data_IF_719724562465
#
_entry.id   IF_719724562465
#
_cell.length_a   1.000
_cell.length_b   1.000
_cell.length_c   1.000
_cell.angle_alpha   90.00
_cell.angle_beta   90.00
_cell.angle_gamma   90.00
#
_symmetry.space_group_name_H-M   'P 1'
#
loop_
_entity.id
_entity.type
_entity.pdbx_description
1 polymer ?
#
# COMPACT_ATOMS: atom_id res chain seq x y z
N UNK A 1 58.35 -11.93 -0.42
CA UNK A 1 59.14 -13.15 -0.89
C UNK A 1 58.51 -14.25 -0.87
N UNK A 2 57.56 -14.91 -2.13
CA UNK A 2 57.70 -15.91 -2.34
C UNK A 2 59.45 -16.66 -2.49
N UNK A 3 59.68 -17.74 -2.40
CA UNK A 3 59.13 -18.80 -3.72
C UNK A 3 59.11 -20.05 -3.33
N UNK A 4 58.30 -20.65 -4.25
CA UNK A 4 58.22 -22.38 -5.15
C UNK A 4 59.34 -23.23 -4.29
N UNK A 5 58.44 -24.82 -4.59
CA UNK A 5 58.52 -25.27 -5.39
C UNK A 5 57.26 -26.64 -5.98
N UNK A 6 57.35 -27.40 -7.15
CA UNK A 6 56.17 -28.10 -7.40
C UNK A 6 56.77 -29.73 -7.80
N UNK A 7 55.94 -30.74 -8.17
CA UNK A 7 56.25 -31.46 -8.68
C UNK A 7 56.82 -32.41 -8.48
N UNK A 8 56.27 -34.06 -8.96
CA UNK A 8 55.33 -34.65 -9.10
C UNK A 8 55.43 -36.57 -8.92
N UNK A 9 54.82 -37.25 -9.43
CA UNK A 9 54.91 -38.29 -9.62
C UNK A 9 53.82 -39.67 -8.75
N UNK A 10 53.45 -40.92 -9.20
CA UNK A 10 52.49 -41.14 -9.92
C UNK A 10 51.61 -42.21 -9.52
N UNK A 11 50.82 -43.04 -10.34
CA UNK A 11 50.81 -43.46 -11.26
C UNK A 11 50.39 -45.30 -11.64
N UNK A 12 49.39 -45.16 -11.30
CA UNK A 12 48.93 -46.25 -11.75
C UNK A 12 47.39 -46.90 -12.49
N UNK A 13 46.96 -47.12 -13.88
CA UNK A 13 45.75 -46.79 -14.23
C UNK A 13 45.54 -49.02 -14.14
N UNK A 14 44.09 -48.89 -14.13
CA UNK A 14 43.38 -50.49 -14.35
C UNK A 14 42.37 -49.74 -14.91
N UNK A 15 41.99 -50.19 -16.70
CA UNK A 15 40.56 -50.25 -17.13
C UNK A 15 39.65 -51.45 -16.88
N UNK A 16 38.41 -50.53 -17.64
CA UNK A 16 37.46 -51.39 -17.83
C UNK A 16 35.97 -51.48 -17.29
N UNK A 17 35.12 -51.07 -17.81
CA UNK A 17 33.47 -51.00 -17.52
C UNK A 17 33.25 -52.48 -17.73
N UNK A 18 32.35 -53.12 -17.59
CA UNK A 18 30.75 -52.33 -17.63
C UNK A 18 29.85 -52.52 -16.58
N UNK A 19 28.74 -51.94 -17.32
CA UNK A 19 27.21 -51.57 -16.82
C UNK A 19 26.24 -52.55 -16.37
N UNK A 20 26.00 -52.60 -15.14
CA UNK A 20 24.54 -52.87 -14.82
C UNK A 20 23.66 -52.11 -13.47
N UNK A 21 22.54 -51.94 -13.76
CA UNK A 21 21.25 -51.86 -13.05
C UNK A 21 21.14 -50.68 -12.11
N UNK A 22 20.20 -49.89 -11.97
CA UNK A 22 19.65 -49.45 -10.87
C UNK A 22 18.70 -50.30 -10.72
N UNK A 23 18.87 -50.59 -9.37
CA UNK A 23 17.81 -51.41 -8.31
C UNK A 23 16.93 -50.26 -7.31
N UNK A 24 15.78 -49.95 -8.04
CA UNK A 24 14.62 -48.98 -7.37
C UNK A 24 13.69 -49.83 -6.48
N UNK A 25 14.42 -49.93 -5.69
CA UNK A 25 13.95 -50.65 -3.83
C UNK A 25 12.33 -50.60 -4.21
N UNK A 26 11.33 -51.62 -4.60
CA UNK A 26 10.12 -51.71 -4.42
C UNK A 26 9.64 -51.40 -2.81
N UNK A 27 9.15 -50.48 -2.66
CA UNK A 27 8.31 -50.48 -1.00
C UNK A 27 7.18 -50.91 -1.77
N UNK A 28 6.33 -51.92 -1.07
CA UNK A 28 5.49 -52.76 -1.01
C UNK A 28 4.41 -51.77 -0.28
N UNK A 29 3.52 -50.93 -1.19
CA UNK A 29 2.40 -50.50 -0.26
C UNK A 29 0.98 -50.89 -0.65
N UNK A 30 0.55 -51.94 0.53
CA UNK A 30 -0.57 -52.50 0.19
C UNK A 30 -1.48 -51.18 1.74
N UNK A 31 -1.43 -50.21 0.45
CA UNK A 31 -2.63 -49.23 0.84
C UNK A 31 -3.99 -49.64 0.23
N UNK A 32 -5.25 -49.99 1.25
CA UNK A 32 -5.97 -50.39 1.27
C UNK A 32 -6.59 -49.00 -0.16
N UNK A 33 -7.65 -49.32 -1.20
CA UNK A 33 -8.54 -48.56 -2.12
C UNK A 33 -9.15 -47.53 -1.97
N UNK A 34 -9.84 -47.60 -0.02
CA UNK A 34 -9.99 -46.22 0.37
C UNK A 34 -9.36 -45.38 0.95
N UNK A 35 -8.22 -45.98 1.51
CA UNK A 35 -7.08 -44.69 1.47
C UNK A 35 -6.42 -43.64 0.44
N UNK A 36 -6.35 -44.15 -0.31
CA UNK A 36 -5.74 -43.70 -1.89
C UNK A 36 -7.30 -42.66 -2.05
N UNK A 37 -8.22 -43.24 -2.67
CA UNK A 37 -8.99 -42.29 -1.91
C UNK A 37 -9.77 -41.07 -1.85
N UNK A 38 -8.79 -41.47 -0.71
CA UNK A 38 -9.44 -40.32 0.71
C UNK A 38 -8.22 -39.28 0.56
N UNK A 39 -6.76 -40.17 0.37
CA UNK A 39 -5.38 -38.79 -0.40
C UNK A 39 -5.68 -38.55 -1.23
N UNK A 40 -6.72 -39.06 -2.41
CA UNK A 40 -6.64 -38.15 -3.89
C UNK A 40 -7.72 -36.93 -2.91
N UNK A 41 -8.25 -37.15 -2.34
CA UNK A 41 -9.86 -36.41 -2.44
C UNK A 41 -9.37 -35.03 -1.29
N UNK A 42 -7.95 -35.57 -0.20
CA UNK A 42 -7.48 -34.53 0.39
C UNK A 42 -6.23 -33.48 -0.48
N UNK A 43 -5.31 -34.42 -1.66
CA UNK A 43 -4.34 -33.76 -2.61
C UNK A 43 -5.95 -32.64 -3.34
N UNK A 44 -6.60 -32.63 -3.76
CA UNK A 44 -7.44 -32.23 -4.42
C UNK A 44 -7.75 -31.08 -3.88
N UNK A 45 -8.04 -31.48 -2.49
CA UNK A 45 -8.44 -29.90 -1.79
C UNK A 45 -7.66 -28.96 -1.30
N UNK A 46 -5.87 -29.63 -1.32
CA UNK A 46 -4.95 -28.73 -0.71
C UNK A 46 -4.68 -28.01 -2.28
N UNK A 47 -4.71 -29.05 -3.71
CA UNK A 47 -4.12 -27.97 -4.64
C UNK A 47 -5.34 -26.90 -5.34
N UNK A 48 -6.93 -27.43 -4.86
CA UNK A 48 -7.57 -26.09 -4.88
C UNK A 48 -7.66 -24.97 -4.07
N UNK A 49 -7.23 -25.24 -3.02
CA UNK A 49 -6.82 -24.07 -1.81
C UNK A 49 -5.45 -23.43 -2.45
N UNK A 50 -4.64 -24.08 -2.47
CA UNK A 50 -3.35 -23.35 -3.16
C UNK A 50 -3.68 -22.38 -4.32
N UNK A 51 -4.33 -22.98 -5.08
CA UNK A 51 -4.91 -22.23 -6.68
C UNK A 51 -5.80 -21.36 -6.20
N UNK A 52 -6.58 -21.07 -4.90
CA UNK A 52 -7.66 -20.23 -4.91
C UNK A 52 -6.06 -18.88 -3.94
N UNK A 53 -5.37 -19.21 -3.25
CA UNK A 53 -4.54 -18.52 -2.62
C UNK A 53 -3.65 -17.77 -3.66
N UNK A 54 -2.74 -18.59 -4.33
CA UNK A 54 -2.41 -18.04 -6.01
C UNK A 54 -3.30 -17.06 -6.28
N UNK A 55 -3.92 -16.76 -6.86
CA UNK A 55 -5.02 -15.99 -6.94
C UNK A 55 -5.58 -14.34 -6.66
N UNK A 56 -6.20 -15.07 -5.06
CA UNK A 56 -6.67 -14.33 -4.45
C UNK A 56 -5.40 -13.37 -3.74
N UNK A 57 -4.38 -14.05 -3.49
CA UNK A 57 -3.10 -13.60 -2.44
C UNK A 57 -2.16 -13.62 -3.13
N UNK A 58 -1.78 -13.30 -4.32
CA UNK A 58 -0.63 -13.82 -4.80
C UNK A 58 1.00 -12.87 -4.16
N UNK A 59 0.58 -11.99 -3.25
CA UNK A 59 1.68 -10.97 -2.84
C UNK A 59 2.01 -11.67 -1.71
N UNK A 60 1.38 -12.59 -1.06
CA UNK A 60 1.92 -13.89 -0.25
C UNK A 60 3.05 -14.46 -0.14
N UNK A 61 3.22 -14.84 -1.78
CA UNK A 61 4.45 -15.51 -2.61
C UNK A 61 5.42 -14.54 -3.05
N UNK A 62 5.25 -13.37 -2.92
CA UNK A 62 6.17 -12.32 -3.16
C UNK A 62 7.31 -12.00 -2.48
N UNK A 63 8.40 -12.97 -2.24
CA UNK A 63 9.43 -12.90 -1.19
C UNK A 63 10.70 -12.79 -2.01
N UNK A 64 11.16 -11.95 -2.63
CA UNK A 64 12.74 -11.44 -3.49
C UNK A 64 13.77 -11.59 -2.69
N UNK A 65 14.72 -12.02 -3.30
CA UNK A 65 14.87 -12.27 -4.71
C UNK A 65 14.72 -13.92 -5.66
N UNK A 66 14.56 -14.48 -4.57
CA UNK A 66 14.42 -15.87 -5.56
C UNK A 66 12.83 -16.09 -5.30
N UNK A 67 11.70 -16.11 -4.56
CA UNK A 67 10.64 -16.09 -4.40
C UNK A 67 10.61 -17.84 -4.16
N UNK A 68 11.01 -17.85 -3.37
CA UNK A 68 11.48 -19.31 -2.77
C UNK A 68 10.01 -20.35 -2.52
N UNK A 69 9.20 -19.14 -1.98
CA UNK A 69 7.86 -19.74 -1.55
C UNK A 69 6.87 -20.16 -2.03
N UNK A 70 6.93 -19.10 -3.46
CA UNK A 70 6.65 -19.40 -4.69
C UNK A 70 6.82 -20.80 -5.51
N UNK A 71 8.50 -20.62 -5.50
CA UNK A 71 8.88 -22.24 -6.18
C UNK A 71 8.70 -23.72 -5.56
N UNK A 72 9.05 -23.84 -4.34
CA UNK A 72 8.40 -24.26 -3.31
C UNK A 72 6.49 -25.08 -3.95
N UNK A 73 5.81 -24.01 -3.41
CA UNK A 73 5.07 -24.30 -4.11
C UNK A 73 4.33 -24.34 -5.64
N UNK A 74 4.69 -24.28 -6.50
CA UNK A 74 5.22 -24.48 -8.29
C UNK A 74 5.64 -26.21 -8.47
N UNK A 75 6.38 -26.70 -7.26
CA UNK A 75 7.01 -28.02 -7.45
C UNK A 75 6.35 -28.81 -6.65
N UNK A 76 5.48 -28.67 -5.82
CA UNK A 76 4.19 -29.20 -4.94
C UNK A 76 3.32 -29.59 -5.89
N UNK A 77 2.45 -28.35 -6.55
CA UNK A 77 1.83 -28.25 -7.49
C UNK A 77 2.21 -29.00 -8.90
N UNK A 78 2.89 -29.15 -8.85
CA UNK A 78 4.12 -29.89 -10.24
C UNK A 78 3.63 -31.44 -10.14
N UNK A 79 3.79 -31.55 -8.88
CA UNK A 79 3.52 -33.21 -8.01
C UNK A 79 2.89 -33.62 -8.15
N UNK A 80 1.89 -32.71 -7.16
CA UNK A 80 0.42 -32.94 -7.20
C UNK A 80 -0.97 -33.01 -8.09
N UNK A 81 -0.61 -32.24 -9.02
CA UNK A 81 -1.67 -31.67 -10.62
C UNK A 81 -0.94 -31.75 -11.54
N UNK A 82 -0.17 -32.46 -11.88
CA UNK A 82 0.91 -32.19 -13.01
C UNK A 82 -0.45 -31.51 -14.24
N UNK A 83 0.23 -30.62 -14.95
CA UNK A 83 -0.57 -29.72 -16.03
C UNK A 83 -1.69 -28.97 -15.51
N UNK A 84 -2.44 -28.95 -14.37
CA UNK A 84 -3.33 -28.11 -13.78
C UNK A 84 -3.13 -26.69 -14.25
N UNK A 85 -4.42 -26.08 -13.85
CA UNK A 85 -4.55 -24.58 -13.61
C UNK A 85 -3.63 -23.93 -12.95
N UNK A 86 -3.03 -24.77 -11.45
CA UNK A 86 -3.23 -23.85 -10.12
C UNK A 86 -1.44 -23.90 -10.86
N UNK A 87 -0.68 -24.79 -11.18
CA UNK A 87 0.69 -24.86 -11.50
C UNK A 87 0.48 -24.05 -12.94
N UNK A 88 0.52 -24.02 -13.81
CA UNK A 88 -0.03 -22.39 -14.69
C UNK A 88 -0.04 -20.87 -14.38
N UNK A 89 -0.66 -20.79 -13.04
CA UNK A 89 -0.75 -19.61 -12.54
C UNK A 89 0.15 -19.87 -11.63
N UNK A 90 0.94 -20.45 -11.08
CA UNK A 90 1.88 -20.35 -10.24
C UNK A 90 3.38 -19.70 -10.74
N UNK A 91 3.54 -20.39 -12.30
CA UNK A 91 4.23 -20.14 -13.10
C UNK A 91 4.25 -18.46 -13.74
N UNK A 92 2.70 -18.16 -14.14
CA UNK A 92 3.11 -17.19 -14.57
C UNK A 92 3.11 -15.84 -13.49
N UNK A 93 2.77 -16.09 -12.19
CA UNK A 93 2.93 -15.40 -10.98
C UNK A 93 4.31 -15.03 -10.84
N UNK A 94 5.44 -16.10 -11.15
CA UNK A 94 6.70 -16.19 -11.00
C UNK A 94 7.36 -15.55 -12.05
N UNK A 95 6.96 -15.73 -13.26
CA UNK A 95 7.43 -14.78 -14.73
C UNK A 95 7.18 -13.19 -14.34
N UNK A 96 5.40 -12.92 -13.98
CA UNK A 96 5.58 -11.88 -13.69
C UNK A 96 6.50 -11.16 -12.41
N UNK A 97 6.57 -11.62 -11.39
CA UNK A 97 7.32 -11.08 -10.29
C UNK A 97 8.55 -11.19 -10.38
N UNK A 98 9.41 -11.80 -11.17
CA UNK A 98 10.68 -11.43 -12.05
C UNK A 98 10.75 -10.23 -12.67
N UNK A 99 9.53 -10.61 -13.91
CA UNK A 99 9.93 -8.89 -14.62
C UNK A 99 9.57 -7.83 -14.06
N UNK A 100 8.72 -7.55 -13.35
CA UNK A 100 8.34 -6.43 -11.88
C UNK A 100 9.68 -5.98 -11.61
N UNK A 101 10.43 -6.93 -10.92
CA UNK A 101 12.21 -6.63 -10.12
C UNK A 101 12.91 -6.57 -11.11
N UNK A 102 13.33 -6.78 -12.16
CA UNK A 102 14.06 -6.28 -13.61
C UNK A 102 13.23 -4.68 -13.52
N UNK A 103 12.13 -4.43 -14.19
CA UNK A 103 11.49 -3.18 -14.16
C UNK A 103 12.02 -1.97 -13.31
N UNK A 104 11.90 -2.40 -12.31
CA UNK A 104 11.89 -1.59 -10.71
C UNK A 104 13.99 -1.27 -10.73
N UNK A 105 14.39 -2.65 -10.90
CA UNK A 105 15.83 -2.21 -11.23
C UNK A 105 16.12 -1.27 -12.08
N UNK A 106 15.94 -1.58 -13.57
CA UNK A 106 16.00 -0.31 -14.69
C UNK A 106 15.29 0.87 -14.42
N UNK A 107 14.13 0.89 -13.93
CA UNK A 107 13.71 2.53 -13.34
C UNK A 107 14.36 3.30 -12.56
N UNK A 108 15.16 2.68 -11.36
CA UNK A 108 16.12 2.56 -10.07
C UNK A 108 17.50 3.20 -11.11
N UNK A 109 17.98 2.74 -12.02
CA UNK A 109 19.34 3.17 -12.82
C UNK A 109 18.90 4.12 -13.24
N UNK A 110 17.64 4.45 -14.16
CA UNK A 110 17.54 5.63 -14.53
C UNK A 110 17.09 6.82 -14.09
N UNK A 111 16.27 6.65 -12.89
CA UNK A 111 16.01 7.48 -11.70
C UNK A 111 17.74 7.76 -11.34
N UNK A 112 18.60 7.06 -11.35
CA UNK A 112 19.90 7.41 -10.61
C UNK A 112 20.50 8.13 -11.54
N UNK A 113 20.92 7.99 -13.04
CA UNK A 113 20.95 8.32 -13.86
C UNK A 113 20.84 10.22 -14.12
N UNK A 114 19.25 10.15 -14.25
CA UNK A 114 18.98 11.86 -14.01
C UNK A 114 18.92 12.75 -12.59
N UNK A 115 19.10 11.99 -11.86
CA UNK A 115 19.98 12.27 -10.44
C UNK A 115 21.59 12.13 -10.89
N UNK A 116 22.12 13.78 -11.46
CA UNK A 116 23.51 14.11 -11.65
C UNK A 116 24.54 13.25 -10.79
N UNK A 117 26.30 12.83 -11.09
CA UNK A 117 26.55 12.93 -10.69
C UNK A 117 27.30 13.52 -9.19
N UNK A 118 27.24 12.37 -7.37
CA UNK A 118 27.62 12.70 -6.24
C UNK A 118 28.22 14.20 -6.17
N UNK A 119 29.09 14.86 -6.88
CA UNK A 119 29.52 15.79 -6.48
C UNK A 119 29.17 16.96 -6.51
N UNK A 120 27.61 16.94 -7.54
CA UNK A 120 26.86 17.98 -7.54
C UNK A 120 26.44 18.60 -6.22
N UNK A 121 26.03 17.51 -5.05
CA UNK A 121 25.28 17.71 -3.87
C UNK A 121 26.68 18.33 -3.04
N UNK A 122 27.41 19.05 -2.87
CA UNK A 122 28.21 19.80 -2.36
C UNK A 122 27.24 20.61 -0.94
N UNK A 123 26.88 20.01 -0.19
CA UNK A 123 26.15 20.21 1.08
C UNK A 123 27.06 21.38 1.63
N UNK A 124 26.66 22.36 1.76
CA UNK A 124 27.65 23.85 2.48
C UNK A 124 28.01 22.53 4.05
N UNK A 125 28.76 22.81 4.36
CA UNK A 125 29.92 22.27 5.95
C UNK A 125 29.09 23.97 6.76
N UNK A 126 28.12 23.00 7.55
CA UNK A 126 28.05 24.23 8.60
C UNK A 126 29.55 24.43 9.68
N UNK A 127 30.51 25.50 9.85
CA UNK A 127 31.05 26.40 10.66
C UNK A 127 30.59 26.98 11.23
N UNK A 128 30.24 27.03 12.53
CA UNK A 128 29.59 27.91 13.57
C UNK A 128 30.39 29.01 13.67
N UNK A 129 29.61 30.48 13.14
CA UNK A 129 30.28 31.57 13.82
C UNK A 129 28.96 32.34 14.01
N UNK A 130 28.62 33.41 14.79
CA UNK A 130 27.61 34.32 15.11
C UNK A 130 28.08 35.10 14.62
N UNK A 131 26.91 35.37 13.44
CA UNK A 131 26.75 37.08 13.34
C UNK A 131 25.05 37.35 12.68
N UNK A 132 24.22 38.61 13.17
CA UNK A 132 23.41 38.45 12.65
C UNK A 132 22.95 39.23 11.37
N UNK A 133 22.24 38.81 10.53
CA UNK A 133 21.70 39.76 9.55
C UNK A 133 20.90 38.90 8.90
N UNK A 134 19.44 39.50 8.37
CA UNK A 134 18.65 39.77 8.13
C UNK A 134 18.38 38.96 6.71
N UNK A 135 18.00 37.53 6.26
CA UNK A 135 18.02 36.55 5.48
C UNK A 135 16.93 37.00 4.96
N UNK A 136 16.14 37.90 4.27
CA UNK A 136 14.97 37.52 2.90
C UNK A 136 15.96 37.41 2.23
N UNK A 137 14.96 35.92 1.37
CA UNK A 137 14.80 36.14 -0.33
C UNK A 137 15.20 34.67 -0.56
N UNK A 138 14.56 33.76 -0.68
CA UNK A 138 14.16 32.74 -1.33
C UNK A 138 12.74 32.27 -1.22
N UNK A 139 11.78 33.06 -1.62
CA UNK A 139 10.55 32.47 -1.80
C UNK A 139 10.01 31.70 -2.73
N UNK A 140 10.36 30.37 -2.65
CA UNK A 140 9.62 29.28 -3.72
C UNK A 140 8.52 29.68 -4.64
N UNK A 141 8.69 30.46 -5.62
CA UNK A 141 7.62 31.02 -6.71
C UNK A 141 6.91 30.11 -7.47
N UNK A 142 6.05 28.70 -6.20
CA UNK A 142 5.68 27.70 -6.79
C UNK A 142 4.13 28.81 -6.70
N UNK A 143 3.37 27.63 -7.61
CA UNK A 143 2.17 28.05 -7.78
C UNK A 143 1.30 28.10 -6.02
N UNK A 144 0.71 28.92 -5.64
CA UNK A 144 -0.46 28.68 -4.72
C UNK A 144 -1.58 27.96 -4.18
N UNK A 145 -2.02 27.58 -4.11
CA UNK A 145 -3.44 26.58 -2.99
C UNK A 145 -4.48 27.23 -4.32
N UNK A 146 -4.64 28.92 -3.62
CA UNK A 146 -5.50 29.43 -4.46
C UNK A 146 -5.66 29.48 -6.30
N UNK A 147 -4.26 29.35 -6.86
CA UNK A 147 -4.56 29.19 -8.25
C UNK A 147 -5.39 28.20 -9.04
N UNK A 148 -5.40 27.28 -8.22
CA UNK A 148 -5.46 25.44 -8.59
C UNK A 148 -7.37 25.88 -8.38
N UNK A 149 -8.00 25.18 -9.33
CA UNK A 149 -9.32 24.80 -8.99
C UNK A 149 -9.74 23.47 -8.39
N UNK A 150 -11.27 24.12 -7.86
CA UNK A 150 -11.44 22.79 -6.74
C UNK A 150 -11.38 21.26 -6.98
N UNK A 151 -12.30 21.21 -8.18
CA UNK A 151 -12.03 19.81 -8.65
C UNK A 151 -10.95 19.05 -9.20
N UNK A 152 -9.72 19.95 -9.64
CA UNK A 152 -8.22 19.87 -9.86
C UNK A 152 -7.62 18.92 -8.81
N UNK A 153 -8.22 19.58 -7.69
CA UNK A 153 -7.20 19.32 -6.21
C UNK A 153 -7.79 18.32 -5.80
N UNK A 154 -9.06 18.16 -5.56
CA UNK A 154 -9.72 16.65 -5.12
C UNK A 154 -9.95 15.85 -5.99
N UNK A 155 -9.52 15.91 -7.46
CA UNK A 155 -9.31 14.78 -8.48
C UNK A 155 -7.99 14.31 -8.27
N UNK A 156 -6.84 15.33 -7.73
CA UNK A 156 -5.28 14.73 -7.61
C UNK A 156 -5.62 13.92 -6.45
N UNK A 157 -5.66 14.46 -4.97
CA UNK A 157 -5.68 13.73 -4.24
C UNK A 157 -6.61 12.55 -4.48
N UNK A 158 -7.80 12.20 -4.73
CA UNK A 158 -8.38 10.67 -5.12
C UNK A 158 -7.63 10.21 -6.25
N UNK A 159 -7.23 10.39 -6.78
CA UNK A 159 -5.71 9.82 -7.41
C UNK A 159 -4.64 8.94 -6.86
N UNK A 160 -3.85 9.93 -5.97
CA UNK A 160 -3.37 9.40 -4.92
C UNK A 160 -3.54 8.73 -4.14
N UNK A 161 -4.76 8.57 -3.35
CA UNK A 161 -5.51 7.77 -2.26
C UNK A 161 -5.47 6.91 -2.94
N UNK A 162 -6.50 6.39 -4.18
CA UNK A 162 -6.94 5.51 -4.42
C UNK A 162 -5.95 4.26 -5.08
N UNK A 163 -4.14 5.35 -5.70
CA UNK A 163 -3.36 4.57 -5.96
C UNK A 163 -2.64 3.78 -4.78
N UNK A 164 -3.08 4.93 -3.99
CA UNK A 164 -2.12 3.79 -2.11
C UNK A 164 -2.66 2.70 -1.70
N UNK A 165 -4.26 3.11 -1.65
CA UNK A 165 -5.10 2.29 -1.31
C UNK A 165 -5.39 0.72 -1.71
N UNK A 166 -5.15 0.84 -3.06
CA UNK A 166 -5.28 -0.41 -3.73
C UNK A 166 -3.93 -1.38 -3.46
N UNK A 167 -2.90 -0.73 -3.16
CA UNK A 167 -1.70 -1.28 -2.57
C UNK A 167 -1.31 -1.71 -1.15
N UNK A 168 -2.76 -1.71 -0.47
CA UNK A 168 -3.13 -1.63 0.51
C UNK A 168 -2.44 -3.36 1.10
N UNK A 169 -1.78 -4.13 1.57
CA UNK A 169 -1.84 -5.23 1.92
C UNK A 169 -2.78 -5.32 3.18
N UNK A 170 -3.58 -6.11 3.22
CA UNK A 170 -4.76 -7.11 4.51
C UNK A 170 -3.86 -6.80 5.31
N UNK A 171 -2.79 -7.84 5.27
CA UNK A 171 -2.08 -8.73 6.26
C UNK A 171 -1.37 -7.63 6.66
N UNK A 172 -0.70 -6.28 6.38
CA UNK A 172 -0.31 -5.45 7.34
C UNK A 172 -1.29 -4.57 8.19
N UNK A 173 -2.07 -4.42 8.07
CA UNK A 173 -3.59 -4.19 8.54
C UNK A 173 -3.81 -4.57 10.10
N UNK A 174 -3.67 -5.93 10.00
CA UNK A 174 -3.23 -6.92 11.48
C UNK A 174 -3.11 -6.39 12.42
N UNK A 175 -3.70 -6.16 13.59
CA UNK A 175 -3.61 -5.40 15.12
C UNK A 175 -2.06 -6.37 15.35
N UNK A 176 -1.62 -7.67 15.15
CA UNK A 176 -0.59 -8.22 15.50
C UNK A 176 0.57 -7.38 14.95
N UNK A 177 0.84 -6.82 13.31
CA UNK A 177 1.82 -6.58 12.64
C UNK A 177 1.79 -4.54 13.30
N UNK A 178 0.74 -4.09 12.88
CA UNK A 178 0.81 -2.90 13.08
C UNK A 178 0.63 -2.11 14.40
N UNK A 179 0.86 -2.87 15.12
CA UNK A 179 1.12 -2.37 16.80
C UNK A 179 2.64 -2.69 16.86
N UNK A 180 3.22 -3.16 16.45
CA UNK A 180 4.36 -3.19 16.35
C UNK A 180 5.23 -2.35 15.89
N UNK A 181 4.65 -1.35 15.15
CA UNK A 181 4.72 -0.11 13.87
C UNK A 181 5.90 0.58 14.86
N UNK A 182 5.94 0.95 16.49
CA UNK A 182 6.86 1.90 17.03
C UNK A 182 8.10 1.05 17.22
N UNK A 183 8.15 -0.44 17.43
CA UNK A 183 9.08 -0.68 17.93
C UNK A 183 10.35 -0.66 17.24
N UNK A 184 11.76 -0.52 17.93
CA UNK A 184 13.09 -0.50 17.43
C UNK A 184 13.38 -1.62 16.01
N UNK A 185 13.65 -1.18 14.99
CA UNK A 185 13.87 -2.33 13.66
C UNK A 185 12.96 -2.09 13.14
N UNK A 186 11.70 -1.85 13.45
CA UNK A 186 9.65 -1.91 12.61
C UNK A 186 9.98 -1.22 11.34
N UNK A 187 11.17 0.05 11.03
CA UNK A 187 10.91 0.77 9.65
C UNK A 187 10.40 0.14 8.64
N UNK A 188 10.88 -1.30 7.86
CA UNK A 188 9.89 -1.91 7.31
C UNK A 188 9.02 -2.59 7.71
N UNK A 189 8.15 -1.98 8.81
CA UNK A 189 6.76 -2.58 8.94
C UNK A 189 5.60 -1.86 8.16
N UNK A 190 4.24 -3.01 7.73
CA UNK A 190 3.62 -2.13 6.81
C UNK A 190 3.73 -1.52 6.19
N UNK A 191 5.01 -1.14 5.16
CA UNK A 191 4.91 -0.29 4.40
C UNK A 191 3.55 0.04 3.54
N UNK A 192 2.99 -0.60 3.09
CA UNK A 192 1.72 -0.26 2.37
C UNK A 192 0.79 1.03 3.04
N UNK A 193 0.63 0.74 4.63
CA UNK A 193 -0.43 0.78 5.41
C UNK A 193 0.48 2.65 5.23
N UNK A 194 1.18 2.67 6.03
CA UNK A 194 2.45 3.84 5.70
C UNK A 194 2.53 4.75 5.31
N UNK A 195 2.41 4.15 3.78
CA UNK A 195 2.11 5.01 2.64
C UNK A 195 0.83 5.71 2.66
N UNK A 196 -0.07 5.01 2.76
CA UNK A 196 -1.60 5.09 3.19
C UNK A 196 -1.49 6.71 4.53
N UNK A 197 -0.94 6.32 5.27
CA UNK A 197 -0.46 7.20 6.69
C UNK A 197 0.18 8.59 5.88
N UNK A 198 1.25 8.66 5.44
CA UNK A 198 2.03 9.20 4.45
C UNK A 198 1.35 10.40 4.42
N UNK A 199 0.00 9.93 3.13
CA UNK A 199 -0.42 10.67 2.26
C UNK A 199 -1.59 11.35 3.46
N UNK A 200 -2.20 10.56 4.18
CA UNK A 200 -3.22 11.29 4.87
C UNK A 200 -2.37 12.73 5.89
N UNK A 201 -1.17 12.38 6.35
CA UNK A 201 -0.45 13.54 7.00
C UNK A 201 0.08 14.63 5.85
N UNK A 202 0.49 13.99 4.81
CA UNK A 202 0.84 15.38 3.82
C UNK A 202 -0.56 16.49 3.59
N UNK A 203 -1.69 15.83 3.04
CA UNK A 203 -3.11 16.40 3.05
C UNK A 203 -3.02 17.52 3.97
N UNK A 204 -2.69 16.65 5.04
CA UNK A 204 -3.42 17.65 7.12
C UNK A 204 -2.08 18.47 6.86
N UNK A 205 -0.97 18.52 6.37
CA UNK A 205 0.19 19.28 6.45
C UNK A 205 0.20 20.60 5.34
N UNK A 206 -0.26 19.98 4.34
CA UNK A 206 -0.96 21.10 3.05
C UNK A 206 -2.02 22.04 3.71
N UNK A 207 -2.65 21.80 4.29
CA UNK A 207 -3.72 22.48 4.96
C UNK A 207 -3.56 23.67 5.86
N UNK A 208 -2.68 22.71 6.69
CA UNK A 208 -1.72 23.61 8.02
C UNK A 208 -0.89 24.37 7.19
N UNK A 209 -0.23 24.58 6.20
CA UNK A 209 0.90 24.83 5.69
C UNK A 209 -0.24 25.74 5.08
N UNK A 210 -0.73 25.49 4.13
CA UNK A 210 -1.21 27.11 3.67
C UNK A 210 -2.27 28.08 3.96
N UNK A 211 -3.34 27.18 5.17
CA UNK A 211 -3.86 28.33 6.03
C UNK A 211 -3.28 29.13 7.13
N UNK A 212 -1.97 28.62 7.81
CA UNK A 212 -0.92 29.16 8.61
C UNK A 212 0.22 29.38 7.69
N UNK A 213 0.55 29.58 6.57
CA UNK A 213 1.37 30.43 5.68
C UNK A 213 1.76 31.89 6.35
N UNK A 214 2.82 32.38 6.01
CA UNK A 214 3.87 33.31 6.14
C UNK A 214 3.27 34.18 7.02
N UNK A 215 4.12 34.98 8.40
CA UNK A 215 3.85 35.52 9.35
C UNK A 215 3.40 37.02 8.74
N UNK A 216 2.28 37.71 8.98
CA UNK A 216 1.46 38.77 8.58
C UNK A 216 0.47 38.26 7.26
N UNK A 217 -0.35 36.95 7.14
CA UNK A 217 -1.50 36.92 6.49
C UNK A 217 -2.68 37.53 6.96
N UNK A 218 -3.40 38.20 6.00
CA UNK A 218 -4.85 38.86 6.58
C UNK A 218 -5.65 37.80 7.48
N UNK A 219 -6.80 38.13 8.31
CA UNK A 219 -7.93 37.39 8.80
C UNK A 219 -8.57 36.87 7.49
N UNK A 220 -8.92 37.92 6.31
CA UNK A 220 -9.71 37.39 5.26
C UNK A 220 -8.89 36.44 4.68
N UNK A 221 -7.57 36.71 4.04
CA UNK A 221 -7.00 35.38 3.59
C UNK A 221 -7.28 34.38 3.98
N UNK A 222 -6.71 34.15 4.96
CA UNK A 222 -6.94 32.77 5.46
C UNK A 222 -8.40 32.88 5.30
N UNK A 223 -9.34 32.93 5.93
CA UNK A 223 -11.03 32.49 5.45
C UNK A 223 -10.63 32.10 4.21
N UNK A 224 -10.45 32.81 2.84
CA UNK A 224 -10.71 32.32 2.06
C UNK A 224 -9.89 31.17 1.74
N UNK A 225 -8.48 30.87 2.59
CA UNK A 225 -8.42 29.47 1.86
C UNK A 225 -9.08 28.67 3.18
N UNK A 226 -9.25 28.87 3.87
CA UNK A 226 -10.51 27.62 4.76
C UNK A 226 -11.47 27.74 3.71
N UNK A 227 -12.40 28.52 3.84
CA UNK A 227 -13.42 28.12 2.54
C UNK A 227 -12.97 26.85 1.03
N UNK A 228 -12.00 27.70 0.34
CA UNK A 228 -11.49 26.64 -0.36
C UNK A 228 -11.12 25.43 -0.30
N UNK A 229 -10.56 25.53 1.18
CA UNK A 229 -10.45 23.64 1.75
C UNK A 229 -12.18 23.04 2.05
N UNK A 230 -12.68 24.06 2.51
CA UNK A 230 -14.38 23.09 2.69
C UNK A 230 -14.69 22.78 1.26
N UNK A 231 -14.93 23.64 0.39
CA UNK A 231 -15.31 23.49 -1.12
C UNK A 231 -14.42 22.17 -1.67
N UNK A 232 -13.04 21.98 -1.65
CA UNK A 232 -12.41 20.76 -1.67
C UNK A 232 -12.62 19.20 -1.31
N UNK A 233 -12.96 20.18 -0.17
CA UNK A 233 -13.67 18.95 1.38
C UNK A 233 -14.95 17.78 0.59
N UNK A 234 -15.74 19.09 0.23
CA UNK A 234 -16.90 18.69 -0.34
C UNK A 234 -16.57 17.75 -1.25
N UNK A 235 -16.11 18.31 -2.10
CA UNK A 235 -15.79 17.58 -3.99
C UNK A 235 -15.23 16.05 -3.40
N UNK A 236 -14.54 15.90 -2.29
CA UNK A 236 -13.91 14.74 -2.12
C UNK A 236 -14.90 13.91 -1.71
N UNK A 237 -15.71 14.96 -1.03
CA UNK A 237 -16.87 13.52 -0.35
C UNK A 237 -17.76 12.85 -1.79
N UNK A 238 -17.76 13.87 -2.30
CA UNK A 238 -18.50 13.62 -4.16
C UNK A 238 -17.80 12.21 -5.08
N UNK A 239 -16.59 12.55 -4.47
CA UNK A 239 -15.96 11.52 -5.30
C UNK A 239 -15.24 10.24 -4.65
N UNK A 240 -16.44 10.59 -3.73
CA UNK A 240 -15.92 9.07 -2.85
C UNK A 240 -14.55 8.76 -1.82
N UNK A 241 -14.32 9.76 -1.75
CA UNK A 241 -12.74 9.85 -1.00
C UNK A 241 -12.52 10.20 0.49
N UNK A 242 -12.98 9.54 1.43
CA UNK A 242 -13.25 9.53 2.70
C UNK A 242 -11.89 9.55 3.38
N UNK A 243 -10.25 9.73 2.78
CA UNK A 243 -9.51 9.32 3.44
C UNK A 243 -9.16 10.82 2.84
N UNK A 244 -8.69 11.60 2.08
CA UNK A 244 -8.57 13.03 2.20
C UNK A 244 -9.60 14.07 2.58
N UNK A 245 -10.95 13.63 2.92
CA UNK A 245 -12.43 14.11 3.11
C UNK A 245 -11.78 14.50 4.58
N UNK A 246 -11.48 13.24 5.58
CA UNK A 246 -11.43 13.35 6.62
C UNK A 246 -9.97 14.24 7.09
N UNK A 247 -8.85 14.05 6.38
CA UNK A 247 -7.43 14.55 5.93
C UNK A 247 -8.01 15.73 6.55
N UNK A 248 -8.94 16.75 5.34
CA UNK A 248 -8.67 18.22 5.32
C UNK A 248 -9.64 18.21 7.34
N UNK A 249 -10.75 17.33 6.82
CA UNK A 249 -11.61 18.06 8.75
C UNK A 249 -10.54 18.02 9.61
N UNK A 250 -10.15 17.14 9.78
CA UNK A 250 -9.27 16.86 11.12
C UNK A 250 -8.05 17.94 10.89
N UNK A 251 -7.68 18.56 9.91
CA UNK A 251 -7.04 19.57 10.26
C UNK A 251 -7.45 20.83 10.36
N UNK A 252 -8.66 21.20 9.82
CA UNK A 252 -9.05 22.60 10.18
C UNK A 252 -9.79 22.39 11.64
N UNK A 253 -10.07 21.04 11.84
CA UNK A 253 -10.51 21.13 13.62
C UNK A 253 -9.11 20.87 14.53
N UNK A 254 -8.06 21.18 13.70
CA UNK A 254 -6.63 20.87 14.96
C UNK A 254 -6.76 22.45 15.58
N UNK A 255 -6.15 22.04 16.95
CA UNK A 255 -5.96 23.51 17.81
C UNK A 255 -5.43 24.62 16.91
N UNK A 256 -4.53 24.54 15.76
CA UNK A 256 -3.52 25.85 15.11
C UNK A 256 -4.36 26.26 14.49
N UNK A 257 -5.52 25.69 13.93
CA UNK A 257 -6.27 26.74 12.93
C UNK A 257 -7.69 26.62 13.43
N UNK A 258 -8.11 25.63 14.32
CA UNK A 258 -9.11 26.10 15.58
C UNK A 258 -9.28 27.55 16.10
N UNK A 259 -8.15 27.72 16.20
CA UNK A 259 -7.96 29.15 17.28
C UNK A 259 -8.23 29.97 16.89
N UNK A 260 -8.35 30.50 15.80
CA UNK A 260 -8.26 31.55 14.92
C UNK A 260 -9.15 31.94 14.59
N UNK A 261 -10.04 32.35 15.98
CA UNK A 261 -11.74 33.06 15.65
C UNK A 261 -11.90 34.34 14.70
N UNK A 262 -11.14 35.16 14.74
CA UNK A 262 -11.00 36.08 13.36
C UNK A 262 -11.14 35.62 12.19
N UNK A 263 -10.05 34.63 11.75
CA UNK A 263 -10.61 33.63 10.51
C UNK A 263 -11.96 33.12 10.55
N UNK A 264 -11.98 32.44 11.21
CA UNK A 264 -13.32 31.76 11.49
C UNK A 264 -14.78 32.73 10.90
N UNK A 265 -14.37 34.08 11.64
CA UNK A 265 -15.58 34.94 11.79
C UNK A 265 -15.57 35.50 10.42
N UNK A 266 -14.59 35.77 10.15
CA UNK A 266 -14.74 36.23 8.07
C UNK A 266 -15.16 35.20 6.92
N UNK A 267 -15.39 33.78 7.68
CA UNK A 267 -16.08 32.87 7.00
C UNK A 267 -17.13 32.97 6.17
N UNK A 268 -17.63 32.70 5.26
CA UNK A 268 -19.01 33.00 4.18
C UNK A 268 -20.09 32.00 5.34
N UNK A 269 -21.38 31.73 5.34
CA UNK A 269 -22.14 31.00 6.28
C UNK A 269 -22.42 30.08 5.67
N UNK A 270 -22.37 29.87 4.24
CA UNK A 270 -22.51 28.58 3.40
C UNK A 270 -21.27 27.54 3.39
N UNK A 271 -20.05 27.49 3.47
CA UNK A 271 -18.78 27.12 3.17
C UNK A 271 -19.39 26.77 4.79
N UNK A 272 -19.61 27.33 5.82
CA UNK A 272 -19.71 27.28 6.96
C UNK A 272 -20.62 25.73 7.42
N UNK A 273 -22.34 26.08 7.19
CA UNK A 273 -23.12 25.03 6.89
C UNK A 273 -22.34 23.84 6.22
N UNK A 274 -21.86 23.72 5.42
CA UNK A 274 -21.10 22.50 4.38
C UNK A 274 -20.39 21.95 5.47
N UNK A 275 -19.30 22.46 6.47
CA UNK A 275 -18.41 21.98 7.07
C UNK A 275 -18.85 20.98 7.82
N UNK A 276 -19.83 21.98 8.89
CA UNK A 276 -20.32 21.09 10.11
C UNK A 276 -21.34 19.93 9.52
N UNK A 277 -21.53 20.01 8.46
CA UNK A 277 -22.62 18.84 7.31
C UNK A 277 -21.45 17.76 7.40
N UNK A 278 -20.07 18.40 6.60
CA UNK A 278 -19.30 16.84 6.21
C UNK A 278 -18.50 16.59 7.68
N UNK A 279 -18.52 17.56 9.20
CA UNK A 279 -17.79 16.98 10.35
C UNK A 279 -18.97 15.81 11.10
N UNK A 280 -20.02 15.87 10.44
CA UNK A 280 -21.49 14.99 10.92
C UNK A 280 -20.88 13.78 10.39
N UNK A 281 -20.42 13.69 9.46
CA UNK A 281 -19.71 12.09 8.90
C UNK A 281 -18.87 11.30 9.31
N UNK A 282 -17.79 11.83 10.16
CA UNK A 282 -16.72 11.75 10.82
C UNK A 282 -16.83 11.72 12.29
N UNK A 283 -18.42 12.13 12.87
CA UNK A 283 -18.61 12.13 14.22
C UNK A 283 -18.04 10.77 14.84
N UNK A 284 -17.74 11.26 16.34
CA UNK A 284 -17.41 10.17 17.43
C UNK A 284 -18.20 9.07 17.63
N UNK A 285 -19.20 9.55 17.69
CA UNK A 285 -20.75 9.68 17.48
C UNK A 285 -20.95 7.60 16.97
N UNK A 286 -21.22 6.94 18.16
CA UNK A 286 -21.46 5.62 18.07
C UNK A 286 -20.13 4.73 17.05
N UNK A 287 -19.13 5.19 17.53
CA UNK A 287 -18.26 4.58 16.61
C UNK A 287 -18.30 5.02 15.14
N UNK A 288 -18.61 6.42 14.62
CA UNK A 288 -18.39 6.12 13.27
C UNK A 288 -19.76 5.95 12.51
N UNK A 289 -20.08 5.32 13.00
CA UNK A 289 -21.70 4.70 12.48
C UNK A 289 -22.25 5.54 10.84
N UNK A 290 -22.12 7.39 10.92
CA UNK A 290 -22.01 7.52 9.85
C UNK A 290 -21.39 7.12 8.69
N UNK A 291 -20.32 7.12 8.80
CA UNK A 291 -19.07 6.77 8.04
C UNK A 291 -19.38 5.48 7.50
N UNK A 292 -19.13 4.55 8.34
CA UNK A 292 -19.47 3.07 8.14
C UNK A 292 -20.89 2.80 7.73
N UNK A 293 -22.11 3.38 8.14
CA UNK A 293 -23.16 3.42 6.99
C UNK A 293 -23.07 4.18 5.41
N UNK A 294 -22.45 5.02 5.32
CA UNK A 294 -21.95 5.24 4.60
C UNK A 294 -21.22 4.45 3.41
N UNK A 295 -20.27 3.83 3.59
CA UNK A 295 -19.35 2.71 3.01
C UNK A 295 -20.18 1.51 2.55
N UNK A 296 -21.23 1.09 3.55
CA UNK A 296 -21.67 -0.28 3.84
C UNK A 296 -23.22 0.14 2.59
N UNK A 297 -23.97 1.05 2.79
CA UNK A 297 -24.89 1.20 1.67
C UNK A 297 -24.54 1.42 0.43
N UNK A 298 -23.38 1.67 -0.22
CA UNK A 298 -22.82 1.90 -1.57
C UNK A 298 -22.29 0.74 -1.97
N UNK A 299 -22.06 -0.41 -1.16
CA UNK A 299 -22.16 -1.56 -1.53
C UNK A 299 -23.14 -2.35 -2.35
N UNK A 300 -24.64 -2.04 -1.80
CA UNK A 300 -25.85 -1.89 -2.39
C UNK A 300 -26.39 -1.96 -4.09
N UNK A 301 -25.66 -0.74 -4.15
CA UNK A 301 -26.43 -0.08 -5.88
C UNK A 301 -25.85 -0.37 -6.81
N UNK A 302 -24.73 -1.79 -7.19
CA UNK A 302 -24.76 -2.48 -8.11
C UNK A 302 -25.11 -3.69 -8.51
N UNK A 303 -26.78 -3.42 -9.14
CA UNK A 303 -27.60 -4.63 -9.38
C UNK A 303 -28.98 -3.92 -9.83
N UNK A 304 -29.29 -3.61 -11.46
CA UNK A 304 -29.54 -4.67 -11.89
C UNK A 304 -28.54 -5.21 -12.98
N UNK A 305 -28.95 -6.49 -13.64
CA UNK A 305 -28.33 -7.26 -14.63
C UNK A 305 -29.10 -6.64 -15.49
N UNK A 306 -28.94 -6.27 -17.18
CA UNK A 306 -29.86 -5.97 -18.13
C UNK A 306 -29.19 -6.39 -19.49
N UNK A 307 -29.34 -7.12 -19.66
CA UNK A 307 -28.93 -7.66 -21.26
C UNK A 307 -28.43 -6.63 -22.36
N UNK A 308 -27.82 -6.85 -23.13
CA UNK A 308 -27.43 -6.78 -24.60
C UNK A 308 -26.57 -4.77 -24.26
N UNK A 309 -24.92 -5.41 -24.70
CA UNK A 309 -24.65 -4.97 -25.96
C UNK A 309 -23.17 -5.45 -26.67
N UNK A 310 -23.30 -5.14 -27.61
CA UNK A 310 -22.22 -5.54 -28.65
C UNK A 310 -20.85 -5.32 -28.15
N UNK A 311 -19.58 -6.27 -29.18
CA UNK A 311 -18.37 -6.15 -29.12
C UNK A 311 -17.90 -4.37 -29.98
N UNK A 312 -17.81 -3.51 -29.23
CA UNK A 312 -16.89 -3.02 -29.72
C UNK A 312 -16.07 -1.20 -29.28
N UNK A 313 -16.81 -1.26 -27.40
CA UNK A 313 -16.97 -0.07 -27.18
C UNK A 313 -15.70 -0.06 -26.11
N UNK A 314 -14.84 0.50 -26.08
CA UNK A 314 -13.94 0.51 -24.41
C UNK A 314 -14.48 0.52 -23.19
N UNK A 315 -14.88 -0.19 -22.12
CA UNK A 315 -15.30 0.36 -20.83
C UNK A 315 -14.87 1.68 -20.45
N UNK A 316 -15.42 2.63 -20.36
CA UNK A 316 -15.25 3.86 -19.44
C UNK A 316 -15.20 3.50 -18.14
N UNK A 317 -14.18 3.73 -17.72
CA UNK A 317 -13.36 3.13 -16.67
C UNK A 317 -15.15 3.36 -15.30
N UNK A 318 -15.08 2.43 -14.99
CA UNK A 318 -15.53 2.20 -13.61
C UNK A 318 -15.53 3.34 -12.86
N UNK A 319 -16.00 3.57 -11.88
CA UNK A 319 -15.96 5.09 -11.14
C UNK A 319 -15.04 4.27 -9.74
N UNK A 320 -13.95 4.73 -9.51
CA UNK A 320 -13.11 3.71 -9.11
C UNK A 320 -13.98 3.46 -7.23
N UNK A 321 -14.00 2.53 -6.80
CA UNK A 321 -14.53 2.47 -5.46
C UNK A 321 -14.37 3.40 -4.41
N UNK A 322 -15.46 3.33 -3.09
CA UNK A 322 -15.08 4.65 -2.01
C UNK A 322 -13.28 4.11 -1.83
N UNK A 323 -13.02 5.40 -1.62
CA UNK A 323 -11.49 5.35 -0.70
C UNK A 323 -12.00 5.45 0.76
N UNK A 324 -11.56 4.82 1.75
CA UNK A 324 -12.14 4.54 3.07
C UNK A 324 -10.93 5.31 4.04
N UNK A 325 -11.48 5.83 5.02
CA UNK A 325 -10.34 6.18 5.78
C UNK A 325 -9.69 4.99 6.51
N UNK A 326 -8.22 4.88 6.66
CA UNK A 326 -8.26 3.27 7.32
C UNK A 326 -7.84 3.14 8.28
N UNK A 327 -7.76 4.74 9.27
CA UNK A 327 -7.48 5.06 10.59
C UNK A 327 -8.90 3.91 10.97
N UNK A 328 -9.57 3.95 11.00
CA UNK A 328 -11.22 3.20 11.70
C UNK A 328 -10.93 1.68 11.31
N UNK A 329 -10.32 0.92 10.52
CA UNK A 329 -10.23 -0.45 10.32
C UNK A 329 -9.23 -1.03 11.25
N UNK A 330 -8.51 0.25 11.48
CA UNK A 330 -6.39 -0.18 12.29
C UNK A 330 -6.93 -0.16 13.45
N UNK A 331 -7.92 0.84 14.01
CA UNK A 331 -8.11 0.34 15.27
C UNK A 331 -9.11 -0.16 15.73
N UNK A 332 -10.29 -1.15 14.97
CA UNK A 332 -11.01 -2.25 15.29
C UNK A 332 -9.58 -3.67 15.49
N UNK A 333 -8.62 -3.63 14.38
CA UNK A 333 -8.14 -4.74 14.21
C UNK A 333 -7.36 -5.08 15.04
N UNK A 334 -6.21 -3.73 16.00
CA UNK A 334 -5.35 -3.71 17.07
C UNK A 334 -6.80 -3.86 18.25
N UNK A 335 -7.98 -3.26 18.31
CA UNK A 335 -8.84 -3.58 19.41
C UNK A 335 -9.06 -5.34 19.69
N UNK A 336 -9.15 -5.61 18.51
CA UNK A 336 -9.33 -7.32 18.12
C UNK A 336 -8.10 -8.09 18.49
N UNK A 337 -7.13 -7.71 18.33
CA UNK A 337 -5.79 -8.40 18.48
C UNK A 337 -5.51 -8.42 19.96
N UNK A 338 -6.07 -7.05 21.15
CA UNK A 338 -5.57 -6.83 22.26
C UNK A 338 -6.76 -7.68 22.89
N UNK A 339 -7.86 -7.82 22.56
CA UNK A 339 -9.24 -8.32 23.07
C UNK A 339 -9.04 -10.15 23.26
N UNK A 340 -8.45 -10.61 22.15
CA UNK A 340 -8.62 -11.89 21.87
C UNK A 340 -7.21 -12.71 22.28
N UNK A 341 -6.77 -13.18 22.93
CA UNK A 341 -5.87 -14.37 23.18
C UNK A 341 -5.42 -15.08 21.70
N UNK A 342 -3.93 -15.27 21.10
CA UNK A 342 -3.78 -16.00 20.15
C UNK A 342 -3.81 -17.39 20.67
N UNK A 343 -3.69 -18.13 22.26
CA UNK A 343 -3.30 -18.81 22.21
C UNK A 343 -4.66 -19.47 23.70
N UNK A 344 -5.48 -20.22 23.82
CA UNK A 344 -6.37 -20.88 24.84
C UNK A 344 -5.41 -21.35 25.41
N UNK A 345 -5.36 -20.98 26.98
CA UNK A 345 -4.24 -21.86 28.23
C UNK A 345 -5.28 -22.85 28.60
N UNK A 346 -4.60 -23.85 27.99
CA UNK A 346 -5.22 -25.50 27.98
C UNK A 346 -4.78 -25.78 29.38
#
# INVERSE_FOLDING_TARGET
MAPCTASPCGGSAASAQPQRGLETARVDSKRTEGQDLNFSKNLRAVVSVLGSWLRDHPQDFRDPPDHQNLGDVRIFLGWAAPGGAEVREAEKLLEDFLKEAKEEQTEGEQRLAWAGPPWAAQSPRSEFAEDYSEEEGLRSEGPELLDFSVDEVAEQLTLMDVELFLRVRSCECLGSMWSQRDRPGAAGISPTVRATVAQFNAVTGCVLGSVLAAPGLAASQRAQRIEKWIRIAQRCRELRNFSSLRAILSALQSNPIYRLKRSWGAVSREPLSVFRKLSQIFSDEDNHLSSRAILSQEETTEGPQGDDCSPGSLPSKLPPGPVPYLGTFLTDLVMLDTALPDMLKV
#
